data_IF_268916074811
#
_entry.id   IF_268916074811
#
_cell.length_a   1.000
_cell.length_b   1.000
_cell.length_c   1.000
_cell.angle_alpha   90.00
_cell.angle_beta   90.00
_cell.angle_gamma   90.00
#
_symmetry.space_group_name_H-M   'P 1'
#
loop_
_entity.id
_entity.type
_entity.pdbx_description
1 polymer ?
#
# COMPACT_ATOMS: atom_id res chain seq x y z
N UNK A 1 9.59 8.46 20.60
CA UNK A 1 8.27 9.34 19.78
C UNK A 1 7.76 8.31 18.77
N UNK A 2 7.49 7.52 18.72
CA UNK A 2 6.87 7.04 17.31
C UNK A 2 5.53 7.46 16.36
N UNK A 3 6.04 8.13 15.30
CA UNK A 3 5.35 9.21 14.48
C UNK A 3 4.09 8.05 14.13
N UNK A 4 2.84 8.44 13.99
CA UNK A 4 1.77 7.67 13.88
C UNK A 4 1.36 8.31 12.51
N UNK A 5 0.93 7.41 11.61
CA UNK A 5 0.06 7.88 10.23
C UNK A 5 -1.04 7.70 10.25
N UNK A 6 -1.36 9.23 9.42
CA UNK A 6 -2.84 9.28 9.52
C UNK A 6 -3.59 9.52 7.86
N UNK A 7 -4.56 8.40 8.31
CA UNK A 7 -4.89 8.34 6.65
C UNK A 7 -6.75 8.64 6.87
N UNK A 8 -6.87 9.45 5.71
CA UNK A 8 -8.06 10.17 5.52
C UNK A 8 -9.21 9.13 4.96
N UNK A 9 -10.40 9.65 5.79
CA UNK A 9 -11.50 8.31 5.36
C UNK A 9 -11.77 7.98 3.77
N UNK A 10 -11.53 8.63 2.49
CA UNK A 10 -11.13 8.06 1.35
C UNK A 10 -9.75 7.29 1.20
N UNK A 11 -9.18 7.43 1.82
CA UNK A 11 -7.96 6.45 1.47
C UNK A 11 -8.38 5.03 2.54
N UNK A 12 -9.05 5.34 3.46
CA UNK A 12 -9.41 3.71 3.92
C UNK A 12 -10.54 3.07 3.15
N UNK A 13 -11.29 3.87 2.62
CA UNK A 13 -12.59 3.14 1.76
C UNK A 13 -11.72 2.72 0.91
N UNK A 14 -10.54 3.66 -0.09
CA UNK A 14 -9.96 2.97 -1.13
C UNK A 14 -8.88 1.49 -0.66
N UNK A 15 -8.63 1.55 0.55
CA UNK A 15 -7.76 0.46 0.90
C UNK A 15 -8.58 -0.64 0.55
N UNK A 16 -10.06 -0.76 1.54
CA UNK A 16 -11.02 -1.63 1.65
C UNK A 16 -11.77 -1.94 -0.17
N UNK A 17 -11.81 -1.42 -0.41
CA UNK A 17 -12.32 -1.30 -1.97
C UNK A 17 -11.41 -2.19 -2.54
N UNK A 18 -9.86 -2.27 -2.76
CA UNK A 18 -8.98 -3.15 -3.34
C UNK A 18 -9.01 -4.08 -2.89
N UNK A 19 -8.97 -4.12 -1.26
CA UNK A 19 -8.99 -5.68 -0.48
C UNK A 19 -9.99 -6.21 -0.87
N UNK A 20 -11.46 -6.14 -0.92
CA UNK A 20 -12.88 -6.74 -1.50
C UNK A 20 -12.16 -7.12 -2.78
N UNK A 21 -11.99 -6.26 -3.85
CA UNK A 21 -11.78 -6.84 -5.31
C UNK A 21 -10.91 -7.65 -5.24
N UNK A 22 -9.83 -7.97 -4.64
CA UNK A 22 -8.66 -9.26 -4.50
C UNK A 22 -9.31 -9.81 -3.73
N UNK A 23 -10.14 -10.11 -2.66
CA UNK A 23 -10.85 -11.39 -1.88
C UNK A 23 -12.04 -11.93 -2.82
N UNK A 24 -12.57 -11.21 -3.73
CA UNK A 24 -13.47 -11.51 -4.86
C UNK A 24 -12.92 -12.24 -6.23
N UNK A 25 -11.90 -11.72 -6.45
CA UNK A 25 -10.87 -12.28 -7.97
C UNK A 25 -10.24 -13.04 -7.68
N UNK A 26 -9.25 -13.20 -6.23
CA UNK A 26 -8.13 -14.05 -6.25
C UNK A 26 -7.99 -14.87 -4.85
N UNK A 27 -9.09 -14.70 -4.53
CA UNK A 27 -8.95 -15.12 -2.57
C UNK A 27 -8.36 -14.57 -1.63
N UNK A 28 -8.74 -14.61 -0.29
CA UNK A 28 -8.69 -13.90 1.05
C UNK A 28 -6.91 -13.68 1.43
N UNK A 29 -6.68 -14.88 1.15
CA UNK A 29 -4.70 -14.62 1.00
C UNK A 29 -4.25 -13.60 0.30
N UNK A 30 -4.77 -13.09 -1.03
CA UNK A 30 -4.41 -11.97 -2.03
C UNK A 30 -4.52 -10.68 -0.90
N UNK A 31 -6.12 -10.95 -0.62
CA UNK A 31 -6.37 -9.54 0.35
C UNK A 31 -5.69 -9.35 1.20
N UNK A 32 -5.47 -10.29 2.36
CA UNK A 32 -4.94 -10.36 3.41
C UNK A 32 -3.11 -9.81 3.35
N UNK A 33 -2.47 -10.77 2.45
CA UNK A 33 -1.03 -9.81 2.18
C UNK A 33 -1.00 -8.69 1.09
N UNK A 34 -2.13 -8.37 0.70
CA UNK A 34 -2.57 -6.44 0.78
C UNK A 34 -2.19 -5.94 1.60
N UNK A 35 -3.12 -5.96 2.27
CA UNK A 35 -3.36 -5.14 3.29
C UNK A 35 -2.09 -5.24 4.50
N UNK A 36 -1.70 -6.45 4.95
CA UNK A 36 -0.23 -6.38 5.82
C UNK A 36 0.73 -5.24 5.00
N UNK A 37 1.06 -5.44 3.57
CA UNK A 37 1.89 -4.91 2.88
C UNK A 37 1.70 -3.01 3.11
N UNK A 38 0.22 -3.34 2.96
CA UNK A 38 -0.01 -1.33 3.53
C UNK A 38 0.48 -1.23 4.72
N UNK A 39 0.27 -1.72 5.50
CA UNK A 39 0.34 -1.93 6.88
C UNK A 39 1.75 -1.30 6.79
N UNK A 40 3.01 -2.54 6.21
CA UNK A 40 4.46 -2.33 6.66
C UNK A 40 4.85 -0.78 6.01
N UNK A 41 3.71 -0.16 4.50
CA UNK A 41 4.11 0.44 3.95
C UNK A 41 4.02 1.97 4.61
N UNK A 42 3.13 1.85 5.48
CA UNK A 42 2.22 3.04 6.19
C UNK A 42 3.45 3.04 7.66
N UNK A 43 3.98 2.05 8.40
CA UNK A 43 4.96 2.09 9.07
C UNK A 43 5.87 2.71 8.96
N UNK A 44 6.77 2.32 7.52
CA UNK A 44 7.59 2.80 6.65
C UNK A 44 8.26 4.41 6.57
N UNK A 45 6.66 4.72 6.28
CA UNK A 45 6.15 6.06 6.00
C UNK A 45 6.54 6.85 7.38
N UNK A 46 6.07 6.48 8.61
CA UNK A 46 5.94 7.34 9.20
C UNK A 46 7.51 7.04 9.94
N UNK A 47 8.18 5.71 9.57
CA UNK A 47 10.03 6.36 10.20
C UNK A 47 10.62 6.93 9.32
N UNK A 48 9.86 7.02 7.88
CA UNK A 48 10.94 7.56 7.58
C UNK A 48 10.34 8.84 6.39
N UNK A 49 9.70 9.54 7.04
CA UNK A 49 8.56 10.67 6.18
C UNK A 49 8.93 11.24 4.74
N UNK A 50 10.06 11.01 4.39
CA UNK A 50 10.89 11.59 3.12
C UNK A 50 11.24 10.73 2.17
N UNK A 51 11.48 9.15 2.51
CA UNK A 51 11.12 8.12 1.68
C UNK A 51 10.54 8.09 0.41
N UNK A 52 9.47 8.87 -0.12
CA UNK A 52 8.78 9.30 -1.12
C UNK A 52 9.40 9.86 -2.20
N UNK A 53 8.82 9.70 -3.63
CA UNK A 53 9.39 10.91 -4.59
C UNK A 53 8.13 11.63 -4.47
N UNK A 54 9.05 13.59 -4.57
CA UNK A 54 8.33 14.28 -4.61
C UNK A 54 7.44 14.22 -5.39
N UNK A 55 6.49 14.90 -5.54
CA UNK A 55 5.19 14.92 -7.06
C UNK A 55 4.87 16.20 -6.83
N UNK A 56 5.34 17.44 -6.53
CA UNK A 56 5.13 18.26 -7.04
C UNK A 56 4.20 19.22 -8.23
N UNK A 57 4.54 18.37 -9.28
CA UNK A 57 3.90 18.31 -10.45
C UNK A 57 2.39 17.74 -10.32
N UNK A 58 1.92 17.42 -9.43
CA UNK A 58 0.85 17.03 -8.86
C UNK A 58 0.02 17.60 -8.30
N UNK A 59 0.74 18.35 -7.07
CA UNK A 59 0.10 19.01 -6.04
C UNK A 59 1.70 19.40 -5.17
N UNK A 60 1.58 20.75 -4.81
CA UNK A 60 2.71 21.16 -3.62
C UNK A 60 2.71 20.03 -3.03
N UNK A 61 3.91 19.73 -2.09
CA UNK A 61 4.00 18.80 -0.78
C UNK A 61 3.78 17.57 -0.72
N UNK A 62 3.33 17.35 -2.19
CA UNK A 62 3.16 15.34 -1.92
C UNK A 62 3.78 14.23 -2.16
N UNK A 63 3.93 13.16 -1.80
CA UNK A 63 5.03 12.87 -2.08
C UNK A 63 4.23 11.39 -2.44
N UNK A 64 4.87 10.74 -3.72
CA UNK A 64 4.22 9.01 -3.94
C UNK A 64 5.49 8.14 -3.61
N UNK A 65 4.97 6.79 -2.65
CA UNK A 65 5.85 5.79 -2.16
C UNK A 65 5.37 4.74 -3.15
N UNK A 66 5.93 3.85 -4.07
CA UNK A 66 5.83 2.21 -4.33
C UNK A 66 5.73 1.29 -3.25
N UNK A 67 4.52 0.58 -3.19
CA UNK A 67 4.78 -0.84 -2.79
C UNK A 67 4.87 -1.97 -3.58
N UNK A 68 6.53 -1.82 -3.69
CA UNK A 68 6.96 -3.12 -4.06
C UNK A 68 5.98 -4.81 -3.57
N UNK A 69 5.26 -4.92 -4.23
CA UNK A 69 4.75 -6.43 -4.41
C UNK A 69 5.81 -7.55 -5.00
N UNK A 70 6.15 -8.27 -4.10
CA UNK A 70 6.76 -9.27 -4.49
C UNK A 70 6.49 -9.80 -5.57
N UNK A 71 7.03 -10.41 -6.83
CA UNK A 71 6.64 -11.00 -7.86
C UNK A 71 6.08 -12.22 -7.68
N UNK A 72 5.09 -12.20 -8.42
CA UNK A 72 4.28 -13.60 -8.54
C UNK A 72 5.53 -14.57 -9.23
N UNK A 73 6.19 -15.33 -8.20
CA UNK A 73 6.91 -16.52 -8.93
C UNK A 73 5.55 -17.50 -8.97
N UNK A 74 4.98 -17.95 -9.82
CA UNK A 74 4.54 -19.01 -10.19
C UNK A 74 5.78 -19.94 -10.72
N UNK A 75 5.49 -21.13 -10.05
CA UNK A 75 6.36 -22.39 -10.62
C UNK A 75 5.55 -23.41 -11.04
N UNK A 76 4.57 -23.15 -12.02
CA UNK A 76 3.78 -24.16 -12.62
C UNK A 76 3.47 -23.83 -13.82
N UNK A 77 3.95 -23.80 -15.19
CA UNK A 77 3.43 -24.40 -16.35
C UNK A 77 4.42 -25.02 -17.02
N UNK A 78 4.87 -25.93 -16.61
CA UNK A 78 5.41 -27.05 -17.57
C UNK A 78 4.77 -28.61 -17.43
#
# INVERSE_FOLDING_TARGET
>A
MSRVCRITLLASRDIEAIADYLATQSGLDRAERFLTGIDSTLQRIAQFPQIGRKRDELYPVTQSVLRAVPHFLSPAQR
#
